data_IF_479974717423
#
_entry.id   IF_479974717423
#
_cell.length_a   1.000
_cell.length_b   1.000
_cell.length_c   1.000
_cell.angle_alpha   90.00
_cell.angle_beta   90.00
_cell.angle_gamma   90.00
#
_symmetry.space_group_name_H-M   'P 1'
#
loop_
_entity.id
_entity.type
_entity.pdbx_description
1 polymer ?
#
# COMPACT_ATOMS: atom_id res chain seq x y z
N UNK A 1 29.42 15.66 12.61
CA UNK A 1 28.73 15.33 11.66
C UNK A 1 27.80 16.50 11.11
N UNK A 2 27.29 17.51 10.56
CA UNK A 2 26.51 18.68 10.57
C UNK A 2 25.34 18.41 10.16
N UNK A 3 24.14 18.36 11.52
CA UNK A 3 22.59 18.03 11.70
C UNK A 3 21.97 19.44 10.98
N UNK A 4 22.67 20.47 10.73
CA UNK A 4 21.73 21.36 9.46
C UNK A 4 21.77 21.26 8.22
N UNK A 5 22.20 19.92 7.60
CA UNK A 5 22.04 20.12 6.35
C UNK A 5 20.83 19.27 5.84
N UNK A 6 20.79 18.00 7.06
CA UNK A 6 19.39 17.65 6.73
C UNK A 6 17.98 17.72 6.69
N UNK A 7 18.05 18.99 7.69
CA UNK A 7 16.70 19.37 7.63
C UNK A 7 16.13 20.33 6.82
N UNK A 8 17.33 20.99 5.84
CA UNK A 8 17.33 22.05 5.02
C UNK A 8 16.70 20.95 3.62
N UNK A 9 16.66 19.32 3.49
CA UNK A 9 16.61 19.18 2.43
C UNK A 9 14.93 18.31 2.98
N UNK A 10 13.96 18.65 3.75
CA UNK A 10 13.41 17.93 4.26
C UNK A 10 11.97 19.22 4.33
N UNK A 11 12.40 20.49 4.07
CA UNK A 11 12.19 22.08 3.83
C UNK A 11 11.27 22.30 2.54
N UNK A 12 12.50 21.54 1.56
CA UNK A 12 12.12 21.41 0.20
C UNK A 12 10.31 20.84 -0.37
N UNK A 13 10.44 19.68 0.32
CA UNK A 13 9.29 18.71 0.13
C UNK A 13 7.75 19.39 0.04
N UNK A 14 7.98 20.01 1.72
CA UNK A 14 6.85 20.88 1.48
C UNK A 14 6.50 22.01 0.58
N UNK A 15 7.48 22.48 0.08
CA UNK A 15 7.00 23.84 -0.82
C UNK A 15 6.27 23.08 -2.42
N UNK A 16 6.36 21.75 -2.77
CA UNK A 16 5.94 21.27 -4.11
C UNK A 16 4.33 20.40 -3.52
N UNK A 17 4.11 20.86 -2.58
CA UNK A 17 2.34 20.36 -2.28
C UNK A 17 1.49 21.67 -2.29
N UNK A 18 2.36 22.55 -3.11
CA UNK A 18 1.52 23.97 -3.08
C UNK A 18 0.80 24.43 -4.98
N UNK A 19 1.38 23.88 -5.76
CA UNK A 19 1.38 23.86 -7.12
C UNK A 19 0.38 22.66 -7.95
N UNK A 20 0.22 22.18 -7.21
CA UNK A 20 -0.97 20.98 -8.30
C UNK A 20 -2.29 21.02 -7.86
N UNK A 21 -2.94 21.96 -7.58
CA UNK A 21 -4.23 21.87 -7.31
C UNK A 21 -5.08 23.16 -7.97
N UNK A 22 -4.70 22.80 -8.86
CA UNK A 22 -5.11 24.32 -10.23
C UNK A 22 -4.50 23.62 -11.57
N UNK A 23 -6.05 23.93 -12.18
CA UNK A 23 -6.32 23.46 -13.14
C UNK A 23 -6.18 21.84 -14.25
N UNK A 24 -7.38 21.04 -13.97
CA UNK A 24 -7.95 20.71 -15.35
C UNK A 24 -9.44 20.21 -15.34
N UNK A 25 -9.67 21.29 -15.24
CA UNK A 25 -11.26 21.36 -15.62
C UNK A 25 -12.00 21.64 -16.95
N UNK A 26 -11.70 21.09 -17.69
CA UNK A 26 -11.97 21.58 -18.91
C UNK A 26 -12.50 19.99 -20.19
N UNK A 27 -13.44 20.21 -20.31
CA UNK A 27 -14.50 19.39 -21.37
C UNK A 27 -13.57 18.97 -22.54
N UNK A 28 -12.93 17.38 -23.26
CA UNK A 28 -12.41 16.93 -24.26
C UNK A 28 -13.08 15.66 -24.10
N UNK A 29 -14.19 15.35 -25.45
CA UNK A 29 -14.24 14.40 -25.81
C UNK A 29 -13.48 13.96 -27.47
N UNK A 30 -12.68 12.82 -27.84
CA UNK A 30 -12.60 12.30 -28.75
C UNK A 30 -11.66 12.74 -29.59
N UNK A 31 -10.36 12.64 -29.82
CA UNK A 31 -9.21 12.40 -30.16
C UNK A 31 -8.15 12.02 -29.82
N UNK A 32 -8.24 11.93 -28.23
CA UNK A 32 -6.87 11.46 -27.43
C UNK A 32 -6.67 10.17 -27.02
N UNK A 33 -7.36 8.91 -27.74
CA UNK A 33 -7.04 7.75 -26.20
C UNK A 33 -5.59 7.26 -26.44
N UNK A 34 -5.03 7.53 -27.55
CA UNK A 34 -3.74 6.77 -28.01
C UNK A 34 -2.65 7.39 -27.40
N UNK A 35 -2.97 9.12 -26.81
CA UNK A 35 -1.94 10.19 -26.77
C UNK A 35 -2.35 10.02 -25.03
N UNK A 36 -3.29 10.27 -24.60
CA UNK A 36 -3.48 9.76 -23.48
C UNK A 36 -3.55 8.72 -22.45
N UNK A 37 -3.30 7.86 -23.20
CA UNK A 37 -2.24 6.32 -22.99
C UNK A 37 -0.83 6.16 -22.75
N UNK A 38 -0.19 7.09 -23.65
CA UNK A 38 1.00 7.38 -23.34
C UNK A 38 1.70 8.34 -22.64
N UNK A 39 0.87 9.28 -22.21
CA UNK A 39 0.91 10.39 -21.53
C UNK A 39 0.90 9.65 -19.69
N UNK A 40 -0.09 8.74 -19.67
CA UNK A 40 -0.71 7.66 -18.71
C UNK A 40 0.50 7.15 -18.09
N UNK A 41 1.15 6.46 -19.17
CA UNK A 41 2.50 5.31 -18.95
C UNK A 41 3.66 5.97 -18.96
N UNK A 42 3.80 7.30 -19.27
CA UNK A 42 4.70 7.93 -19.17
C UNK A 42 5.24 8.76 -17.28
N UNK A 43 3.13 8.80 -16.77
CA UNK A 43 3.59 9.46 -15.06
C UNK A 43 3.56 8.14 -14.60
N UNK A 44 3.14 6.97 -14.89
CA UNK A 44 3.36 5.64 -14.23
C UNK A 44 4.69 5.27 -14.02
N UNK A 45 5.58 5.28 -15.10
CA UNK A 45 7.29 5.52 -15.00
C UNK A 45 7.91 6.65 -14.09
N UNK A 46 7.53 7.93 -14.53
CA UNK A 46 7.38 8.69 -13.33
C UNK A 46 7.57 8.25 -11.55
N UNK A 47 6.42 8.12 -11.37
CA UNK A 47 6.09 7.65 -10.11
C UNK A 47 6.92 6.37 -9.84
N UNK A 48 7.17 5.03 -10.30
CA UNK A 48 7.28 4.07 -10.44
C UNK A 48 8.97 4.74 -9.96
N UNK A 49 9.72 5.26 -10.37
CA UNK A 49 10.89 5.61 -10.20
C UNK A 49 10.83 6.42 -8.90
N UNK A 50 10.01 7.29 -8.36
CA UNK A 50 9.97 7.71 -7.01
C UNK A 50 9.75 6.48 -5.71
N UNK A 51 9.27 5.41 -6.43
CA UNK A 51 8.99 4.52 -5.53
C UNK A 51 10.22 3.64 -5.01
N UNK A 52 11.64 3.20 -6.37
CA UNK A 52 12.25 2.79 -6.08
C UNK A 52 13.63 3.44 -5.36
N UNK A 53 13.34 4.82 -5.64
CA UNK A 53 14.19 5.66 -4.64
C UNK A 53 13.93 5.62 -3.20
N UNK A 54 12.34 5.63 -2.97
CA UNK A 54 12.11 5.91 -0.88
C UNK A 54 12.28 4.50 -1.06
N UNK A 55 11.97 3.19 -1.79
CA UNK A 55 12.78 1.73 -1.32
C UNK A 55 14.21 1.79 -1.27
N UNK A 56 15.07 2.21 -1.94
CA UNK A 56 16.51 2.41 -1.61
C UNK A 56 17.29 2.88 -0.17
N UNK A 57 16.12 4.10 -0.17
CA UNK A 57 16.50 4.89 1.33
C UNK A 57 16.27 4.17 2.02
N UNK A 58 14.79 3.64 2.47
CA UNK A 58 14.40 2.64 3.23
C UNK A 58 15.06 1.24 3.52
N UNK A 59 16.29 0.83 2.57
CA UNK A 59 16.92 -0.07 2.56
C UNK A 59 18.31 0.17 3.40
N UNK A 60 18.66 1.47 2.93
CA UNK A 60 19.93 2.00 3.61
C UNK A 60 19.58 2.25 5.24
N UNK A 61 18.19 2.98 5.06
CA UNK A 61 18.13 3.01 6.75
C UNK A 61 18.12 1.70 7.74
N UNK A 62 17.32 1.02 7.32
CA UNK A 62 17.22 -0.36 7.86
C UNK A 62 19.11 -0.82 7.92
N UNK A 63 19.33 -0.43 6.71
CA UNK A 63 21.11 -1.29 7.15
C UNK A 63 21.95 -0.21 8.46
N UNK A 64 21.49 1.33 8.25
CA UNK A 64 22.19 2.09 9.30
C UNK A 64 21.34 1.56 10.98
N UNK A 65 20.28 1.34 10.67
CA UNK A 65 19.53 0.67 12.17
C UNK A 65 20.19 -0.43 12.45
N UNK A 66 20.19 -1.28 12.16
CA UNK A 66 21.28 -2.61 12.38
C UNK A 66 22.85 -1.85 12.06
N UNK A 67 23.51 -1.31 12.12
CA UNK A 67 24.66 -1.04 12.61
C UNK A 67 24.41 -0.51 13.67
N UNK A 68 23.34 0.18 13.93
CA UNK A 68 23.68 0.94 15.31
C UNK A 68 23.24 0.05 16.80
N UNK A 69 22.23 -1.00 16.51
CA UNK A 69 21.60 -1.59 16.74
C UNK A 69 22.97 -2.31 17.33
N UNK A 70 23.66 -3.03 16.86
CA UNK A 70 25.61 -3.22 17.32
C UNK A 70 26.35 -2.69 18.19
N UNK A 71 26.28 -1.41 17.81
CA UNK A 71 26.94 -0.54 18.54
C UNK A 71 26.32 -0.60 20.09
N UNK A 72 25.09 -0.57 20.13
CA UNK A 72 24.24 -0.48 21.67
C UNK A 72 24.49 -1.92 22.26
N UNK A 73 25.02 -3.44 21.58
CA UNK A 73 25.03 -4.27 22.00
C UNK A 73 26.63 -4.17 22.38
N UNK A 74 27.49 -3.34 22.04
CA UNK A 74 29.07 -3.59 22.02
C UNK A 74 28.63 -2.89 23.88
N UNK A 75 28.38 -2.00 23.43
CA UNK A 75 28.19 -0.72 24.33
C UNK A 75 27.33 -1.65 26.13
N UNK A 76 26.62 -2.26 25.86
CA UNK A 76 25.79 -2.95 26.93
C UNK A 76 27.13 -4.29 27.22
N UNK A 77 28.22 -4.81 26.45
CA UNK A 77 28.45 -6.13 26.97
C UNK A 77 29.77 -5.06 27.79
N UNK A 78 30.04 -4.10 27.34
CA UNK A 78 30.65 -3.04 28.05
C UNK A 78 30.84 -2.85 29.40
N UNK A 79 29.52 -2.33 29.52
CA UNK A 79 28.89 -2.09 31.01
C UNK A 79 28.69 -3.48 31.75
N UNK A 80 28.37 -4.29 31.33
CA UNK A 80 28.50 -5.41 31.88
C UNK A 80 29.74 -5.76 32.71
N UNK A 81 30.74 -5.61 31.24
CA UNK A 81 32.17 -6.00 32.66
C UNK A 81 32.70 -5.16 33.17
N UNK A 82 32.29 -3.94 33.04
CA UNK A 82 32.43 -2.76 34.23
C UNK A 82 31.73 -3.11 35.66
N UNK A 83 30.72 -3.65 35.19
CA UNK A 83 29.95 -3.85 36.71
C UNK A 83 30.37 -4.80 37.25
N UNK A 84 30.94 -5.96 36.65
CA UNK A 84 31.60 -7.29 37.28
C UNK A 84 32.73 -7.35 37.56
N UNK A 85 33.56 -5.96 36.88
CA UNK A 85 34.98 -5.57 37.79
C UNK A 85 34.52 -4.88 39.20
N UNK A 86 33.62 -3.94 39.22
CA UNK A 86 33.32 -3.06 40.30
C UNK A 86 32.74 -4.49 41.23
N UNK A 87 31.73 -5.38 41.32
CA UNK A 87 31.65 -5.83 42.33
C UNK A 87 32.69 -6.66 42.76
N UNK A 88 33.77 -7.10 41.80
CA UNK A 88 34.99 -7.84 42.38
C UNK A 88 35.89 -6.57 43.80
N UNK A 89 35.77 -5.54 42.64
CA UNK A 89 36.52 -4.20 43.63
C UNK A 89 36.21 -4.05 45.20
N UNK A 90 34.57 -4.32 44.73
CA UNK A 90 33.41 -4.09 45.99
C UNK A 90 34.23 -5.34 47.21
N UNK A 91 33.81 -6.68 46.46
CA UNK A 91 34.65 -7.81 47.26
C UNK A 91 35.90 -7.85 48.19
N UNK A 92 37.24 -7.43 46.95
CA UNK A 92 38.30 -6.76 47.17
C UNK A 92 38.66 -6.32 48.42
N UNK A 93 37.75 -5.13 48.61
CA UNK A 93 37.68 -3.80 49.71
C UNK A 93 37.19 -4.68 51.39
N UNK A 94 36.00 -5.28 51.06
CA UNK A 94 35.46 -6.26 51.98
C UNK A 94 36.64 -7.19 52.76
N UNK A 95 37.44 -7.98 51.41
CA UNK A 95 38.78 -8.42 52.71
C UNK A 95 39.59 -7.82 53.03
N UNK A 96 40.07 -6.48 52.64
CA UNK A 96 41.39 -5.94 52.88
C UNK A 96 40.57 -5.40 54.32
N UNK A 97 38.92 -4.55 54.26
CA UNK A 97 38.97 -4.59 55.96
C UNK A 97 38.85 -5.56 56.81
N UNK A 98 38.66 -6.89 56.53
CA UNK A 98 38.69 -8.02 57.12
C UNK A 98 39.82 -8.48 57.82
N UNK A 99 41.37 -8.44 56.71
CA UNK A 99 42.46 -8.30 56.92
C UNK A 99 43.04 -7.09 58.23
N UNK A 100 42.39 -5.97 58.29
CA UNK A 100 42.52 -4.83 58.79
C UNK A 100 42.38 -4.82 60.19
N UNK A 101 40.65 -5.62 60.53
CA UNK A 101 40.37 -6.11 61.82
C UNK A 101 41.17 -7.21 62.24
N UNK A 102 41.84 -7.73 61.58
CA UNK A 102 42.43 -9.15 61.68
C UNK A 102 43.74 -8.41 62.34
N UNK A 103 44.69 -8.11 61.63
CA UNK A 103 45.62 -7.45 61.90
C UNK A 103 45.75 -6.56 63.29
N UNK A 104 44.74 -5.79 63.43
CA UNK A 104 44.27 -5.18 64.89
C UNK A 104 44.30 -6.08 66.38
N UNK A 105 43.62 -6.59 66.13
CA UNK A 105 43.11 -8.00 66.99
C UNK A 105 44.54 -8.73 67.51
N UNK A 106 45.48 -8.93 66.46
CA UNK A 106 46.79 -10.13 66.73
C UNK A 106 47.41 -8.57 67.22
N UNK A 107 47.62 -7.96 67.10
CA UNK A 107 48.10 -6.47 67.79
C UNK A 107 47.90 -5.95 68.84
N UNK A 108 46.19 -5.96 69.45
CA UNK A 108 45.79 -6.06 70.48
C UNK A 108 46.32 -6.73 71.59
N UNK A 109 45.66 -8.19 71.27
CA UNK A 109 46.22 -9.86 71.77
C UNK A 109 47.82 -9.37 72.22
N UNK A 110 48.52 -9.24 71.39
CA UNK A 110 50.23 -9.05 71.69
C UNK A 110 50.28 -7.99 72.83
N UNK A 111 49.67 -6.52 72.41
CA UNK A 111 50.03 -6.05 73.37
C UNK A 111 49.30 -6.26 74.55
N UNK A 112 48.44 -6.79 75.04
CA UNK A 112 47.93 -7.16 76.30
C UNK A 112 48.79 -8.48 76.85
N UNK A 113 49.03 -9.25 75.61
CA UNK A 113 50.24 -10.48 76.46
C UNK A 113 51.28 -10.31 77.00
N UNK A 114 52.08 -8.93 76.17
CA UNK A 114 53.02 -8.32 77.09
C UNK A 114 52.89 -7.34 78.32
N UNK A 115 51.98 -6.98 78.29
CA UNK A 115 51.32 -6.44 79.11
C UNK A 115 51.44 -6.91 80.84
N UNK A 116 50.60 -8.05 80.38
CA UNK A 116 50.70 -9.12 81.74
C UNK A 116 52.15 -10.40 81.83
N UNK A 117 52.82 -10.17 81.04
CA UNK A 117 54.28 -10.79 81.29
C UNK A 117 54.83 -9.97 82.05
N UNK A 118 55.18 -8.59 81.69
CA UNK A 118 55.28 -7.99 82.68
C UNK A 118 54.80 -7.82 84.44
N UNK A 119 53.79 -8.19 84.34
CA UNK A 119 53.35 -7.85 85.95
C UNK A 119 53.43 -9.13 86.48
N UNK A 120 53.64 -10.49 85.89
CA UNK A 120 54.17 -11.80 86.50
C UNK A 120 55.42 -11.57 86.96
N UNK A 121 56.20 -10.90 85.65
CA UNK A 121 57.60 -11.02 86.03
C UNK A 121 57.85 -9.69 87.45
N UNK A 122 57.45 -8.74 87.68
CA UNK A 122 57.64 -8.10 88.76
C UNK A 122 57.87 -8.96 90.02
N UNK A 123 56.85 -9.85 90.29
CA UNK A 123 56.54 -10.82 91.60
C UNK A 123 57.67 -11.80 91.64
N UNK A 124 57.98 -12.14 90.22
CA UNK A 124 59.18 -13.13 90.27
C UNK A 124 60.54 -12.56 90.01
N UNK A 125 61.07 -11.29 89.37
CA UNK A 125 62.01 -10.22 89.55
C UNK A 125 62.71 -9.78 91.14
N UNK A 126 61.62 -9.86 92.32
CA UNK A 126 62.09 -9.84 93.22
C UNK A 126 62.87 -11.01 94.21
N UNK A 127 62.55 -12.63 93.34
CA UNK A 127 63.11 -13.82 93.87
C UNK A 127 64.58 -14.48 93.25
N UNK A 128 64.19 -13.98 91.72
CA UNK A 128 65.47 -14.47 91.06
C UNK A 128 66.43 -13.50 90.68
N UNK A 129 67.33 -12.88 91.52
CA UNK A 129 68.06 -11.69 91.01
C UNK A 129 69.62 -12.82 90.15
N UNK A 130 69.65 -12.94 89.02
CA UNK A 130 70.92 -12.25 87.91
C UNK A 130 70.89 -12.08 86.87
N UNK A 131 69.91 -12.98 85.96
CA UNK A 131 69.25 -12.60 84.36
C UNK A 131 68.06 -12.59 83.86
N UNK A 132 67.67 -11.68 84.99
CA UNK A 132 65.78 -11.20 84.77
C UNK A 132 66.12 -10.01 83.57
N UNK A 133 66.85 -9.01 84.13
CA UNK A 133 66.77 -7.47 83.17
C UNK A 133 67.49 -8.09 81.86
N UNK A 134 68.22 -8.89 81.70
CA UNK A 134 68.40 -9.29 80.03
C UNK A 134 67.46 -9.97 79.12
N UNK A 135 66.79 -10.71 79.83
CA UNK A 135 65.72 -11.71 79.34
C UNK A 135 64.33 -10.75 79.31
N UNK A 136 64.53 -9.56 80.40
CA UNK A 136 63.03 -8.89 79.73
C UNK A 136 63.30 -7.86 78.68
N UNK A 137 64.51 -7.14 78.43
CA UNK A 137 65.04 -6.55 77.88
C UNK A 137 65.24 -7.23 76.45
N UNK A 138 65.45 -8.21 76.07
CA UNK A 138 65.15 -9.07 74.98
C UNK A 138 63.21 -9.43 74.28
N UNK A 139 62.68 -9.92 75.40
CA UNK A 139 61.06 -10.02 75.51
C UNK A 139 60.49 -8.52 74.89
N UNK A 140 60.41 -7.52 75.52
CA UNK A 140 60.67 -6.30 75.05
C UNK A 140 60.99 -5.57 73.59
N UNK A 141 62.20 -6.06 73.21
CA UNK A 141 62.52 -5.97 71.93
C UNK A 141 61.87 -6.99 70.79
N UNK A 142 61.42 -8.10 71.35
CA UNK A 142 60.37 -9.18 70.42
C UNK A 142 59.16 -8.14 70.27
N UNK A 143 58.46 -8.08 71.40
CA UNK A 143 57.29 -7.00 71.23
C UNK A 143 57.66 -6.08 70.34
N UNK A 144 58.50 -5.54 70.38
CA UNK A 144 58.54 -3.47 69.60
C UNK A 144 58.72 -4.48 67.62
N UNK A 145 59.53 -5.75 67.44
CA UNK A 145 59.75 -5.74 66.61
C UNK A 145 58.67 -6.31 65.45
N UNK A 146 57.41 -7.08 66.69
CA UNK A 146 56.49 -7.59 66.22
C UNK A 146 55.21 -6.59 65.85
N UNK A 147 55.55 -5.96 66.61
CA UNK A 147 54.55 -4.29 66.30
C UNK A 147 54.88 -3.55 65.24
N UNK A 148 56.18 -3.54 65.08
CA UNK A 148 56.56 -2.51 63.53
C UNK A 148 56.08 -3.29 62.46
N UNK A 149 56.36 -4.78 62.67
CA UNK A 149 55.80 -5.24 61.18
C UNK A 149 54.46 -5.69 61.33
N UNK A 150 53.86 -5.34 62.26
CA UNK A 150 52.03 -5.90 61.48
C UNK A 150 51.59 -3.71 61.75
N UNK A 151 52.64 -2.98 61.76
CA UNK A 151 51.99 -1.74 61.60
C UNK A 151 52.64 -1.42 60.37
N UNK A 152 53.68 -2.16 59.67
CA UNK A 152 53.91 -1.98 58.66
C UNK A 152 52.95 -2.93 57.81
N UNK A 153 52.44 -3.72 58.07
CA UNK A 153 51.33 -4.61 57.06
C UNK A 153 50.07 -4.11 57.13
N UNK A 154 49.42 -3.61 57.94
CA UNK A 154 48.74 -2.36 58.12
C UNK A 154 48.60 -1.53 56.74
N UNK A 155 49.62 -0.47 57.30
CA UNK A 155 49.79 0.66 56.04
C UNK A 155 50.06 0.46 54.52
N UNK A 156 50.52 -0.51 54.56
CA UNK A 156 50.21 -1.50 53.04
C UNK A 156 49.10 -1.96 52.47
N UNK A 157 48.45 -2.90 53.47
CA UNK A 157 46.94 -3.38 53.56
C UNK A 157 45.98 -1.47 52.85
N UNK A 158 46.11 -0.57 54.00
CA UNK A 158 45.42 0.41 54.53
C UNK A 158 45.75 1.00 52.41
N UNK A 159 47.21 1.27 51.97
CA UNK A 159 47.27 1.87 50.91
C UNK A 159 46.72 0.64 49.50
N UNK A 160 46.83 -0.28 49.53
CA UNK A 160 46.18 -0.94 48.74
C UNK A 160 44.70 -0.89 48.56
N UNK A 161 44.02 -1.03 49.59
CA UNK A 161 42.55 -0.40 49.89
C UNK A 161 42.28 0.56 49.05
N UNK A 162 43.08 2.08 49.42
CA UNK A 162 43.14 3.46 48.61
C UNK A 162 42.99 3.74 47.37
N UNK A 163 44.30 2.42 47.01
CA UNK A 163 44.37 2.54 45.69
C UNK A 163 42.91 1.43 44.69
N UNK A 164 42.42 0.35 45.51
CA UNK A 164 41.35 -0.32 44.92
C UNK A 164 39.82 0.55 44.97
N UNK A 165 39.73 0.93 45.76
CA UNK A 165 38.64 2.44 46.53
C UNK A 165 38.95 3.13 45.13
N UNK A 166 40.23 4.02 44.85
CA UNK A 166 39.99 5.11 43.79
C UNK A 166 39.69 4.42 42.20
N UNK A 167 40.27 2.97 42.11
CA UNK A 167 40.02 2.16 40.77
C UNK A 167 38.72 1.82 40.40
N UNK A 168 37.89 1.76 42.13
CA UNK A 168 36.40 1.78 41.60
C UNK A 168 35.75 2.79 41.31
N UNK A 169 35.97 3.86 42.07
CA UNK A 169 35.54 5.18 42.17
C UNK A 169 35.47 5.47 40.29
N UNK A 170 36.40 5.04 39.50
CA UNK A 170 36.76 5.37 38.25
C UNK A 170 36.17 4.85 37.43
N UNK A 171 35.81 3.48 37.96
CA UNK A 171 34.83 2.20 37.49
C UNK A 171 33.42 2.60 36.78
N UNK A 172 32.98 3.28 38.67
CA UNK A 172 31.76 3.84 38.31
C UNK A 172 31.30 5.32 37.52
N UNK A 173 32.33 5.76 37.02
CA UNK A 173 32.12 6.55 36.28
C UNK A 173 32.41 6.33 34.97
N UNK A 174 32.97 5.35 34.89
CA UNK A 174 33.08 4.86 33.03
C UNK A 174 31.72 4.02 33.28
N UNK A 175 30.92 3.46 33.87
CA UNK A 175 29.50 3.18 34.37
C UNK A 175 28.68 3.85 33.88
N UNK A 176 28.80 4.94 34.45
CA UNK A 176 27.96 5.86 33.82
C UNK A 176 27.52 6.74 32.34
N UNK A 177 28.88 6.79 32.11
CA UNK A 177 29.45 7.16 31.03
C UNK A 177 28.55 6.04 29.66
N UNK A 178 28.80 4.70 30.15
CA UNK A 178 28.15 3.54 28.85
C UNK A 178 26.61 3.75 29.32
N UNK A 179 26.11 4.21 30.16
CA UNK A 179 24.49 4.35 30.04
C UNK A 179 23.91 5.42 29.71
N UNK A 180 24.73 6.85 29.70
CA UNK A 180 24.42 7.62 28.87
C UNK A 180 24.34 7.70 27.29
N UNK A 181 25.69 7.00 27.23
CA UNK A 181 26.42 6.41 25.48
C UNK A 181 24.73 5.39 25.09
N UNK A 182 24.35 4.42 25.71
CA UNK A 182 23.19 3.49 25.58
C UNK A 182 21.92 4.37 24.81
N UNK A 183 21.52 5.03 26.12
CA UNK A 183 20.36 6.39 26.12
C UNK A 183 20.35 6.66 24.71
N UNK A 184 21.73 7.50 24.47
CA UNK A 184 21.68 8.14 23.11
C UNK A 184 21.84 7.43 22.37
N UNK A 185 21.74 5.80 21.95
CA UNK A 185 22.36 4.92 20.90
C UNK A 185 20.65 4.84 20.65
N UNK A 186 19.73 4.54 21.51
CA UNK A 186 18.89 4.19 21.47
C UNK A 186 17.68 5.40 21.31
N UNK A 187 17.86 6.60 21.77
CA UNK A 187 17.13 7.94 20.80
C UNK A 187 17.49 7.90 19.47
N UNK A 188 18.68 7.97 19.13
CA UNK A 188 19.21 7.51 17.54
C UNK A 188 18.40 6.66 16.59
N UNK A 189 18.87 5.23 17.61
CA UNK A 189 17.99 4.39 16.78
C UNK A 189 15.97 4.47 16.57
N UNK A 190 15.40 5.53 17.64
CA UNK A 190 14.18 5.68 17.50
C UNK A 190 13.55 6.26 16.40
N UNK A 191 14.81 7.73 16.48
CA UNK A 191 14.57 8.61 15.35
C UNK A 191 14.58 8.06 13.90
N UNK A 192 15.74 7.03 13.53
CA UNK A 192 15.94 5.97 12.54
C UNK A 192 14.75 4.98 12.38
N UNK A 193 14.36 4.33 13.37
CA UNK A 193 12.92 3.86 13.29
C UNK A 193 11.89 4.43 12.66
N UNK A 194 11.39 5.59 13.61
CA UNK A 194 10.55 6.76 12.60
C UNK A 194 10.85 7.09 11.13
N UNK A 195 11.83 7.54 10.65
CA UNK A 195 11.99 8.08 9.63
C UNK A 195 11.43 6.69 8.81
N UNK A 196 12.19 5.45 8.54
CA UNK A 196 11.57 4.09 8.23
C UNK A 196 9.71 4.10 7.94
N UNK A 197 9.40 4.37 9.21
CA UNK A 197 8.12 4.29 8.81
C UNK A 197 6.95 5.47 8.34
N UNK A 198 8.11 6.49 8.49
CA UNK A 198 7.40 7.45 7.23
C UNK A 198 7.84 7.08 5.87
N UNK A 199 8.85 6.84 5.87
CA UNK A 199 9.61 6.46 4.52
C UNK A 199 8.10 5.46 3.65
N UNK A 200 8.13 3.86 4.63
CA UNK A 200 6.87 3.24 4.29
C UNK A 200 5.69 3.74 4.35
N UNK A 201 5.21 4.48 4.70
CA UNK A 201 3.91 5.28 4.45
C UNK A 201 4.31 5.92 3.41
N UNK A 202 4.88 6.97 2.98
CA UNK A 202 5.18 7.35 1.82
C UNK A 202 4.87 6.23 0.52
N UNK A 203 5.94 5.55 0.68
CA UNK A 203 5.91 4.14 -0.62
C UNK A 203 4.86 3.28 -0.67
N UNK A 204 3.70 3.70 0.22
CA UNK A 204 2.27 2.75 0.18
C UNK A 204 1.64 4.06 -0.71
N UNK A 205 1.62 5.24 -0.70
CA UNK A 205 0.78 6.02 -1.34
C UNK A 205 1.85 5.88 -2.47
N UNK A 206 2.64 5.99 -2.71
CA UNK A 206 2.93 6.13 -4.47
C UNK A 206 2.64 4.55 -4.78
N UNK A 207 2.56 3.38 -4.31
CA UNK A 207 1.79 2.24 -4.70
C UNK A 207 0.30 2.52 -5.31
N UNK A 208 -0.21 3.24 -4.43
CA UNK A 208 -1.77 3.05 -4.45
C UNK A 208 -2.10 4.14 -5.45
N UNK A 209 -1.19 5.12 -6.07
CA UNK A 209 -0.89 5.60 -7.02
C UNK A 209 -1.07 5.25 -8.52
N UNK A 210 -0.13 4.22 -8.42
CA UNK A 210 0.23 3.62 -9.55
C UNK A 210 -0.91 2.79 -9.97
N UNK A 211 -1.20 2.14 -9.20
CA UNK A 211 -2.50 0.94 -9.11
C UNK A 211 -3.87 1.71 -10.17
N UNK A 212 -3.97 3.37 -9.12
CA UNK A 212 -5.12 4.29 -9.79
C UNK A 212 -4.75 4.24 -11.69
N UNK A 213 -3.72 5.09 -12.01
CA UNK A 213 -3.24 4.75 -13.47
C UNK A 213 -2.80 4.18 -14.19
N UNK A 214 -3.08 2.56 -13.25
CA UNK A 214 -2.93 1.60 -14.10
C UNK A 214 -4.65 1.03 -14.63
N UNK A 215 -5.26 1.26 -13.28
CA UNK A 215 -6.84 1.43 -13.27
C UNK A 215 -7.55 2.10 -14.78
N UNK A 216 -6.78 3.05 -14.69
CA UNK A 216 -7.54 4.04 -15.62
C UNK A 216 -6.73 3.88 -16.78
N UNK A 217 -5.53 3.60 -17.24
CA UNK A 217 -5.12 3.28 -18.57
C UNK A 217 -5.52 1.88 -18.90
N UNK A 218 -6.21 1.26 -18.20
CA UNK A 218 -6.74 -0.30 -18.80
C UNK A 218 -8.61 0.04 -19.08
N UNK A 219 -8.93 0.76 -18.39
CA UNK A 219 -10.14 1.41 -18.37
C UNK A 219 -10.37 2.20 -19.88
N UNK A 220 -9.03 2.87 -20.35
CA UNK A 220 -8.91 3.84 -21.81
C UNK A 220 -9.15 2.77 -22.63
N UNK A 221 -7.78 1.82 -22.44
CA UNK A 221 -7.80 0.78 -23.79
C UNK A 221 -9.18 0.23 -23.86
N UNK A 222 -9.53 -0.25 -22.91
CA UNK A 222 -10.80 -1.55 -23.15
C UNK A 222 -12.34 -0.87 -23.59
N UNK A 223 -12.25 0.71 -23.36
CA UNK A 223 -13.30 1.59 -24.03
C UNK A 223 -12.74 1.89 -25.57
N UNK A 224 -11.59 2.44 -25.73
CA UNK A 224 -11.10 2.24 -27.49
C UNK A 224 -11.18 1.37 -28.29
N UNK A 225 -10.97 -0.09 -27.88
CA UNK A 225 -11.46 -1.65 -28.09
C UNK A 225 -12.73 -1.42 -28.52
N UNK A 226 -13.47 -1.34 -27.60
CA UNK A 226 -14.83 -1.26 -27.72
C UNK A 226 -15.26 -0.44 -28.69
N UNK A 227 -15.29 0.73 -29.03
CA UNK A 227 -15.40 1.64 -30.49
C UNK A 227 -14.98 1.49 -31.35
N UNK A 228 -14.08 0.66 -31.41
CA UNK A 228 -13.54 0.65 -32.52
C UNK A 228 -14.19 -0.54 -33.01
N UNK A 229 -14.67 -1.94 -32.52
CA UNK A 229 -15.10 -2.79 -32.86
C UNK A 229 -16.85 -2.52 -33.13
N UNK A 230 -17.47 -1.43 -32.62
CA UNK A 230 -18.56 -0.98 -32.47
C UNK A 230 -18.66 -0.32 -34.25
N UNK A 231 -17.89 0.40 -34.24
CA UNK A 231 -17.27 1.31 -35.59
C UNK A 231 -17.20 0.34 -36.98
N UNK A 232 -16.50 -0.71 -36.88
CA UNK A 232 -16.62 -1.95 -37.41
C UNK A 232 -17.39 -2.47 -38.05
N UNK A 233 -18.49 -2.56 -37.40
CA UNK A 233 -19.72 -3.73 -37.42
C UNK A 233 -21.09 -2.77 -38.04
N UNK A 234 -20.48 -1.37 -37.50
CA UNK A 234 -21.80 -0.29 -38.62
C UNK A 234 -21.01 0.05 -39.65
N UNK A 235 -19.89 -0.17 -40.40
CA UNK A 235 -19.18 0.39 -41.45
C UNK A 235 -19.61 -1.20 -42.44
N UNK A 236 -19.27 -2.58 -41.69
CA UNK A 236 -19.93 -3.12 -42.29
C UNK A 236 -21.19 -3.41 -42.62
N UNK A 237 -22.45 -3.08 -41.69
CA UNK A 237 -23.99 -3.07 -42.35
C UNK A 237 -24.13 -1.76 -43.17
N UNK A 238 -23.20 -1.12 -43.24
CA UNK A 238 -22.98 0.13 -44.12
C UNK A 238 -23.13 0.39 -45.27
N UNK A 239 -22.04 -1.03 -45.78
CA UNK A 239 -21.35 -1.47 -46.90
C UNK A 239 -22.60 -2.73 -47.49
N UNK A 240 -23.18 -3.32 -47.00
CA UNK A 240 -24.38 -3.92 -46.71
C UNK A 240 -25.28 -3.87 -47.66
N UNK A 241 -26.19 -2.73 -46.61
CA UNK A 241 -27.39 -1.99 -46.74
C UNK A 241 -27.82 -0.65 -47.46
N UNK A 242 -26.55 0.12 -47.85
CA UNK A 242 -26.54 1.62 -48.49
C UNK A 242 -26.93 2.52 -47.14
N UNK A 243 -27.12 1.95 -45.83
CA UNK A 243 -27.03 3.03 -45.06
C UNK A 243 -25.86 3.57 -44.31
N UNK A 244 -25.97 4.59 -44.42
CA UNK A 244 -24.54 5.53 -43.82
C UNK A 244 -24.34 5.36 -42.50
N UNK A 245 -22.55 4.57 -42.31
CA UNK A 245 -22.41 4.45 -40.95
C UNK A 245 -22.58 5.31 -39.93
N UNK A 246 -22.86 6.46 -39.94
CA UNK A 246 -22.98 7.78 -38.67
C UNK A 246 -24.50 7.19 -38.14
N UNK A 247 -25.27 7.42 -38.95
CA UNK A 247 -26.94 7.39 -38.97
C UNK A 247 -27.20 5.92 -38.21
N UNK A 248 -26.14 4.75 -38.07
CA UNK A 248 -26.40 3.51 -37.54
C UNK A 248 -25.71 3.33 -36.25
N UNK A 249 -24.82 4.30 -35.90
CA UNK A 249 -23.93 4.41 -34.62
C UNK A 249 -24.70 5.69 -34.27
N UNK A 250 -25.74 6.46 -34.32
CA UNK A 250 -26.53 7.11 -33.60
C UNK A 250 -27.49 6.72 -33.08
N UNK A 251 -28.15 5.83 -33.90
CA UNK A 251 -29.56 4.33 -33.20
C UNK A 251 -29.13 3.44 -32.37
N UNK A 252 -27.27 2.74 -32.29
CA UNK A 252 -26.71 2.40 -31.56
C UNK A 252 -26.65 2.51 -30.32
N UNK A 253 -26.07 4.19 -30.30
CA UNK A 253 -26.22 5.12 -29.04
C UNK A 253 -27.35 5.07 -28.21
N UNK A 254 -28.55 4.96 -28.94
CA UNK A 254 -29.85 5.09 -28.29
C UNK A 254 -30.74 4.20 -27.78
N UNK A 255 -30.27 3.02 -28.49
CA UNK A 255 -30.78 1.54 -28.42
C UNK A 255 -30.09 0.89 -27.50
N UNK A 256 -28.58 1.30 -27.18
CA UNK A 256 -27.87 0.07 -26.13
C UNK A 256 -26.69 0.61 -25.94
N UNK A 257 -26.42 2.21 -25.74
CA UNK A 257 -25.15 2.79 -25.47
C UNK A 257 -24.09 1.98 -26.54
N UNK A 258 -24.16 2.34 -27.64
CA UNK A 258 -23.22 1.14 -28.64
C UNK A 258 -22.89 -0.11 -28.75
N UNK A 259 -24.22 -0.60 -28.05
CA UNK A 259 -24.06 -2.07 -27.87
C UNK A 259 -23.23 -2.65 -25.76
N UNK A 260 -23.14 -1.29 -25.26
CA UNK A 260 -22.43 -1.75 -24.46
C UNK A 260 -23.55 -2.15 -23.05
N UNK A 261 -24.64 -1.85 -23.12
CA UNK A 261 -25.90 -2.00 -22.34
C UNK A 261 -27.55 -2.48 -23.73
N UNK A 262 -27.13 -4.40 -23.67
CA UNK A 262 -28.39 -5.18 -23.86
C UNK A 262 -29.08 -5.63 -23.26
N UNK A 263 -29.68 -4.62 -21.94
CA UNK A 263 -30.76 -5.23 -21.02
C UNK A 263 -29.86 -5.11 -19.78
N UNK A 264 -31.09 -4.98 -18.89
CA UNK A 264 -30.99 -5.32 -17.22
C UNK A 264 -31.74 -6.08 -16.64
N UNK A 265 -32.53 -6.47 -17.24
CA UNK A 265 -33.85 -7.75 -16.43
C UNK A 265 -33.05 -9.28 -17.24
N UNK A 266 -33.23 -10.20 -16.47
CA UNK A 266 -33.62 -11.21 -16.53
C UNK A 266 -34.62 -11.94 -17.60
N UNK A 267 -34.94 -13.29 -17.87
CA UNK A 267 -36.41 -13.53 -18.54
C UNK A 267 -37.64 -13.42 -17.48
N UNK A 268 -37.09 -13.30 -16.66
CA UNK A 268 -38.28 -13.77 -15.89
C UNK A 268 -38.77 -12.35 -15.36
N UNK A 269 -37.78 -11.42 -15.94
CA UNK A 269 -38.17 -9.62 -14.91
C UNK A 269 -38.13 -9.17 -16.17
N UNK A 270 -38.27 -9.54 -17.09
CA UNK A 270 -38.72 -9.08 -18.34
C UNK A 270 -40.28 -9.18 -18.79
N UNK A 271 -40.87 -9.60 -18.12
CA UNK A 271 -42.55 -9.79 -18.27
C UNK A 271 -42.83 -10.22 -19.58
N UNK A 272 -41.82 -10.93 -20.58
CA UNK A 272 -42.67 -10.66 -21.84
C UNK A 272 -43.15 -12.03 -22.09
N UNK A 273 -44.23 -11.71 -23.29
CA UNK A 273 -45.56 -12.44 -23.03
C UNK A 273 -45.18 -13.82 -23.60
N UNK A 274 -46.19 -14.54 -23.58
CA UNK A 274 -45.44 -16.15 -23.64
C UNK A 274 -45.55 -16.25 -24.93
N UNK A 275 -46.03 -15.99 -26.09
CA UNK A 275 -45.21 -15.91 -27.21
C UNK A 275 -43.71 -16.05 -27.98
N UNK A 276 -43.71 -14.59 -27.62
CA UNK A 276 -42.63 -13.68 -27.55
C UNK A 276 -41.39 -14.58 -26.53
N UNK A 277 -41.47 -15.29 -25.48
CA UNK A 277 -40.79 -16.06 -24.75
C UNK A 277 -40.59 -17.37 -24.68
N UNK A 278 -41.64 -17.91 -25.64
CA UNK A 278 -41.06 -19.20 -26.53
C UNK A 278 -40.12 -18.64 -27.91
N UNK A 279 -40.18 -18.05 -28.60
CA UNK A 279 -39.33 -17.67 -29.43
C UNK A 279 -37.82 -17.32 -28.55
N UNK A 280 -37.88 -16.51 -27.67
CA UNK A 280 -36.34 -16.09 -26.88
C UNK A 280 -35.88 -17.55 -26.25
N UNK A 281 -36.74 -18.44 -25.90
CA UNK A 281 -36.47 -19.50 -25.70
C UNK A 281 -35.60 -20.41 -26.49
N UNK A 282 -36.14 -20.60 -27.83
CA UNK A 282 -35.64 -21.45 -29.19
C UNK A 282 -34.35 -20.63 -29.58
N UNK A 283 -34.28 -19.30 -29.57
CA UNK A 283 -33.17 -18.36 -30.32
C UNK A 283 -31.84 -18.65 -29.05
N UNK A 284 -31.99 -18.77 -27.72
CA UNK A 284 -31.18 -19.61 -27.03
C UNK A 284 -30.92 -20.86 -27.09
N UNK A 285 -31.70 -21.54 -27.28
CA UNK A 285 -30.98 -22.48 -27.80
C UNK A 285 -30.44 -23.24 -28.50
N UNK A 286 -30.74 -22.37 -30.10
CA UNK A 286 -30.38 -22.46 -30.96
C UNK A 286 -28.71 -22.22 -30.95
N UNK A 287 -28.59 -20.99 -30.07
CA UNK A 287 -27.11 -20.12 -29.85
C UNK A 287 -26.20 -21.27 -28.92
N UNK A 288 -27.02 -22.08 -28.25
CA UNK A 288 -26.52 -22.70 -26.68
C UNK A 288 -26.09 -21.72 -25.52
N UNK A 289 -26.91 -20.73 -25.50
CA UNK A 289 -27.34 -20.00 -24.68
C UNK A 289 -28.37 -20.38 -23.42
N UNK A 290 -27.47 -20.20 -21.98
CA UNK A 290 -28.79 -20.31 -20.99
C UNK A 290 -29.29 -19.63 -21.27
N UNK A 291 -30.95 -18.84 -21.52
CA UNK A 291 -32.39 -17.97 -21.41
C UNK A 291 -32.29 -17.48 -19.84
N UNK A 292 -32.19 -18.02 -18.81
CA UNK A 292 -32.08 -17.41 -17.49
C UNK A 292 -30.88 -16.84 -17.29
N UNK A 293 -29.95 -16.43 -18.01
CA UNK A 293 -28.82 -15.84 -18.06
C UNK A 293 -28.76 -14.58 -18.56
N UNK A 294 -29.52 -15.29 -20.10
CA UNK A 294 -29.61 -13.53 -21.08
C UNK A 294 -30.07 -12.47 -20.72
N UNK A 295 -29.79 -11.20 -20.56
CA UNK A 295 -30.04 -9.89 -20.23
C UNK A 295 -30.51 -8.94 -21.39
N UNK A 296 -31.99 -8.81 -21.08
CA UNK A 296 -32.95 -8.42 -22.22
C UNK A 296 -33.27 -7.39 -21.52
N UNK A 297 -33.97 -6.01 -22.58
CA UNK A 297 -34.78 -5.18 -22.18
C UNK A 297 -35.82 -5.30 -20.35
N UNK A 298 -36.11 -4.41 -19.78
CA UNK A 298 -36.98 -4.41 -18.76
C UNK A 298 -38.35 -3.84 -19.25
N UNK A 299 -39.12 -3.88 -18.11
CA UNK A 299 -40.83 -3.57 -18.88
C UNK A 299 -40.49 -2.32 -18.63
N UNK A 300 -41.20 -1.22 -19.28
CA UNK A 300 -41.07 -0.14 -19.13
C UNK A 300 -41.78 1.36 -18.01
N UNK A 301 -41.39 1.99 -17.44
CA UNK A 301 -41.86 1.77 -15.91
C UNK A 301 -43.01 2.96 -15.51
N UNK A 302 -43.24 3.79 -16.95
CA UNK A 302 -44.29 4.93 -17.13
C UNK A 302 -45.56 4.34 -17.79
N UNK A 303 -45.42 3.60 -18.41
CA UNK A 303 -47.02 2.93 -19.03
C UNK A 303 -46.59 1.18 -19.15
N UNK A 304 -47.93 0.56 -19.60
CA UNK A 304 -48.42 -0.85 -19.62
C UNK A 304 -47.44 -1.26 -20.38
N UNK A 305 -46.46 -1.97 -21.01
CA UNK A 305 -45.56 -2.63 -21.69
C UNK A 305 -44.74 -3.90 -20.98
N UNK A 306 -44.38 -4.49 -22.15
CA UNK A 306 -43.42 -5.65 -21.51
C UNK A 306 -41.99 -5.47 -22.21
N UNK A 307 -40.66 -6.00 -20.74
CA UNK A 307 -39.46 -5.86 -21.44
C UNK A 307 -39.35 -7.01 -22.80
N UNK A 308 -38.21 -7.39 -22.98
CA UNK A 308 -37.65 -8.83 -23.32
C UNK A 308 -37.16 -8.17 -25.06
N UNK A 309 -36.61 -7.17 -25.16
CA UNK A 309 -35.97 -6.41 -26.26
C UNK A 309 -34.38 -7.61 -26.32
N UNK A 310 -33.81 -8.07 -26.91
CA UNK A 310 -32.43 -8.51 -26.93
C UNK A 310 -31.60 -8.11 -27.69
N UNK A 311 -30.27 -8.02 -27.21
CA UNK A 311 -28.93 -7.97 -28.10
C UNK A 311 -28.68 -6.66 -28.57
N UNK A 312 -27.53 -5.95 -28.84
CA UNK A 312 -26.71 -5.15 -29.40
C UNK A 312 -27.86 -4.09 -29.73
N UNK A 313 -28.98 -4.56 -30.77
CA UNK A 313 -29.54 -3.70 -31.41
C UNK A 313 -31.11 -3.44 -30.88
N UNK A 314 -31.11 -4.62 -29.48
CA UNK A 314 -33.01 -4.30 -28.85
C UNK A 314 -34.12 -4.67 -30.15
N UNK A 315 -33.80 -5.75 -30.61
CA UNK A 315 -34.92 -6.13 -30.80
C UNK A 315 -35.61 -7.09 -30.41
N UNK A 316 -36.63 -7.41 -30.59
CA UNK A 316 -37.75 -8.18 -29.77
C UNK A 316 -37.78 -9.69 -30.34
N UNK A 317 -37.85 -10.72 -30.19
CA UNK A 317 -37.38 -12.20 -30.32
C UNK A 317 -38.47 -12.69 -31.28
N UNK A 318 -39.60 -12.20 -31.63
CA UNK A 318 -40.17 -12.31 -32.82
C UNK A 318 -39.63 -11.54 -33.67
N UNK A 319 -39.41 -9.99 -34.19
CA UNK A 319 -38.96 -9.00 -34.89
C UNK A 319 -37.95 -9.90 -35.23
N UNK A 320 -36.64 -10.41 -34.40
CA UNK A 320 -35.11 -11.41 -34.78
C UNK A 320 -35.58 -12.19 -35.98
N UNK A 321 -36.76 -13.42 -35.59
CA UNK A 321 -37.09 -14.45 -36.03
C UNK A 321 -37.55 -13.99 -37.42
N UNK A 322 -38.00 -12.61 -37.55
CA UNK A 322 -38.27 -12.38 -39.52
C UNK A 322 -36.81 -11.88 -40.19
N UNK A 323 -35.64 -11.39 -39.29
CA UNK A 323 -34.47 -10.92 -39.77
C UNK A 323 -33.66 -12.83 -40.22
N UNK A 324 -34.15 -13.20 -39.21
CA UNK A 324 -32.69 -14.29 -38.98
C UNK A 324 -32.38 -14.77 -40.40
N UNK A 325 -32.87 -15.10 -41.20
CA UNK A 325 -32.42 -15.78 -42.18
C UNK A 325 -31.65 -14.26 -43.01
N UNK A 326 -32.25 -13.51 -43.36
CA UNK A 326 -31.62 -12.05 -44.03
C UNK A 326 -29.91 -11.94 -43.45
N UNK A 327 -29.82 -11.76 -42.03
CA UNK A 327 -29.17 -11.92 -41.02
C UNK A 327 -27.63 -13.13 -41.48
N UNK A 328 -28.30 -14.14 -41.45
CA UNK A 328 -27.31 -15.14 -41.94
C UNK A 328 -26.65 -14.71 -43.15
N UNK A 329 -27.30 -14.57 -44.31
CA UNK A 329 -27.15 -14.50 -45.30
C UNK A 329 -26.19 -12.98 -45.46
N UNK A 330 -26.46 -12.62 -44.91
CA UNK A 330 -25.45 -10.89 -45.19
C UNK A 330 -24.11 -11.44 -44.06
N UNK A 331 -24.01 -11.96 -43.06
CA UNK A 331 -23.33 -12.14 -41.77
C UNK A 331 -22.72 -13.32 -42.10
N UNK A 332 -23.19 -14.11 -43.01
CA UNK A 332 -22.32 -15.74 -43.19
C UNK A 332 -22.71 -16.76 -41.72
N UNK A 333 -23.14 -15.76 -40.63
CA UNK A 333 -23.78 -16.77 -38.97
C UNK A 333 -24.98 -17.33 -39.33
N UNK A 334 -24.95 -18.66 -38.60
CA UNK A 334 -26.07 -19.79 -38.69
C UNK A 334 -26.08 -20.68 -38.03
N UNK A 335 -26.65 -20.05 -36.68
CA UNK A 335 -27.46 -19.51 -36.65
C UNK A 335 -26.99 -18.03 -36.32
N UNK A 336 -27.54 -16.19 -36.65
CA UNK A 336 -27.43 -15.72 -36.54
C UNK A 336 -27.08 -14.98 -34.69
N UNK A 337 -26.35 -14.43 -34.47
CA UNK A 337 -26.78 -14.07 -32.77
C UNK A 337 -26.82 -12.51 -32.49
N UNK A 338 -28.18 -12.26 -31.68
CA UNK A 338 -28.46 -10.95 -31.40
C UNK A 338 -27.38 -10.31 -30.67
N UNK A 339 -27.00 -11.13 -29.71
CA UNK A 339 -25.86 -10.27 -29.26
C UNK A 339 -24.11 -10.01 -29.45
N UNK A 340 -24.02 -10.52 -30.95
CA UNK A 340 -23.00 -10.70 -31.83
C UNK A 340 -23.26 -9.08 -32.19
N UNK A 341 -21.96 -7.85 -32.14
CA UNK A 341 -22.27 -6.57 -32.91
C UNK A 341 -22.06 -6.77 -34.28
N UNK A 342 -21.76 -7.99 -35.03
CA UNK A 342 -21.81 -7.58 -36.15
C UNK A 342 -22.93 -8.10 -36.83
N UNK A 343 -24.04 -9.29 -36.18
CA UNK A 343 -24.79 -9.63 -36.31
C UNK A 343 -25.96 -8.44 -36.14
N UNK A 344 -26.15 -8.45 -34.77
CA UNK A 344 -27.12 -7.17 -34.14
C UNK A 344 -27.27 -5.97 -35.32
N UNK A 345 -25.90 -5.22 -35.50
CA UNK A 345 -25.92 -3.78 -36.30
C UNK A 345 -26.48 -4.51 -37.86
N UNK A 346 -26.29 -5.47 -38.34
CA UNK A 346 -26.79 -5.91 -39.98
C UNK A 346 -28.39 -5.93 -39.40
N UNK A 347 -28.85 -6.94 -38.37
CA UNK A 347 -30.19 -6.97 -38.34
C UNK A 347 -30.74 -5.60 -38.41
N UNK A 348 -29.94 -4.36 -37.38
CA UNK A 348 -30.55 -3.05 -37.32
C UNK A 348 -30.74 -2.43 -38.33
N UNK A 349 -29.49 -2.35 -39.40
CA UNK A 349 -29.53 -1.99 -40.56
C UNK A 349 -30.55 -2.53 -41.55
N UNK A 350 -30.67 -3.62 -41.68
CA UNK A 350 -31.70 -4.51 -42.43
C UNK A 350 -33.04 -4.26 -42.33
N UNK A 351 -33.62 -3.61 -41.09
CA UNK A 351 -34.72 -3.45 -40.54
C UNK A 351 -35.15 -1.78 -41.24
N UNK A 352 -34.36 -0.96 -40.71
CA UNK A 352 -34.48 0.40 -41.00
C UNK A 352 -34.24 0.60 -42.42
N UNK A 353 -34.17 -0.03 -43.76
CA UNK A 353 -34.00 -0.06 -45.00
C UNK A 353 -35.77 -0.44 -45.68
N UNK A 354 -36.32 -0.69 -44.60
CA UNK A 354 -37.98 -1.06 -44.72
C UNK A 354 -38.14 0.26 -45.13
N UNK A 355 -37.88 1.53 -44.67
CA UNK A 355 -38.65 3.04 -44.99
C UNK A 355 -38.06 3.57 -46.15
N UNK A 356 -38.85 3.92 -46.92
CA UNK A 356 -37.78 4.69 -48.67
C UNK A 356 -37.91 5.80 -48.17
N UNK A 357 -36.68 6.42 -48.64
CA UNK A 357 -35.75 7.62 -48.64
C UNK A 357 -34.51 7.11 -47.64
N UNK A 358 -34.59 6.50 -46.83
CA UNK A 358 -33.16 5.72 -46.03
C UNK A 358 -31.78 5.40 -46.76
N UNK A 359 -32.11 5.06 -48.07
CA UNK A 359 -30.81 4.78 -48.40
C UNK A 359 -30.60 5.66 -49.49
N UNK A 360 -31.22 6.99 -49.30
CA UNK A 360 -30.87 7.97 -50.05
C UNK A 360 -30.67 9.31 -49.12
N UNK A 361 -30.22 8.76 -47.83
CA UNK A 361 -30.14 9.37 -46.45
C UNK A 361 -30.51 10.51 -46.30
N UNK A 362 -32.32 10.68 -46.56
CA UNK A 362 -32.77 11.82 -46.53
C UNK A 362 -33.01 11.71 -44.59
N UNK A 363 -32.45 12.65 -44.00
CA UNK A 363 -32.90 12.89 -42.53
C UNK A 363 -34.28 12.62 -42.26
N UNK A 364 -35.49 13.39 -43.19
CA UNK A 364 -36.76 13.29 -42.32
C UNK A 364 -36.59 11.74 -42.46
N UNK A 365 -36.54 10.61 -43.53
CA UNK A 365 -36.73 9.49 -43.97
C UNK A 365 -35.94 8.48 -42.83
N UNK A 366 -34.74 9.19 -42.55
CA UNK A 366 -33.94 8.32 -41.47
C UNK A 366 -34.76 8.60 -39.83
N UNK A 367 -35.47 9.38 -40.06
CA UNK A 367 -36.16 9.92 -38.49
C UNK A 367 -37.46 9.21 -38.46
N UNK A 368 -38.01 9.11 -39.85
CA UNK A 368 -39.10 8.29 -39.72
C UNK A 368 -38.72 6.91 -39.19
N UNK A 369 -37.49 6.47 -40.33
CA UNK A 369 -36.78 4.87 -40.21
C UNK A 369 -36.89 4.39 -38.68
N UNK A 370 -36.55 5.23 -37.83
CA UNK A 370 -36.26 5.27 -36.56
C UNK A 370 -37.62 4.77 -35.85
N UNK A 371 -37.84 5.76 -35.88
CA UNK A 371 -39.80 5.71 -35.61
C UNK A 371 -40.72 4.48 -35.67
N UNK A 372 -40.67 3.95 -36.81
CA UNK A 372 -40.72 2.61 -37.36
C UNK A 372 -39.79 1.63 -36.66
N UNK A 373 -38.59 1.51 -36.30
CA UNK A 373 -38.25 0.97 -35.64
C UNK A 373 -38.77 0.73 -34.26
N UNK A 374 -38.84 1.42 -33.18
CA UNK A 374 -39.10 1.48 -32.01
C UNK A 374 -40.62 1.03 -32.13
N UNK A 375 -41.61 1.48 -32.93
CA UNK A 375 -43.21 1.32 -32.87
C UNK A 375 -43.39 0.75 -33.97
N UNK A 376 -43.12 0.35 -34.96
CA UNK A 376 -43.47 0.01 -35.78
C UNK A 376 -44.66 0.85 -36.89
N UNK A 377 -46.01 -0.10 -36.80
CA UNK A 377 -46.86 0.92 -37.34
C UNK A 377 -47.70 1.28 -36.81
N UNK A 378 -47.30 1.62 -35.85
CA UNK A 378 -47.65 2.50 -34.52
C UNK A 378 -46.71 4.00 -34.54
N UNK A 379 -45.92 3.96 -35.30
CA UNK A 379 -44.73 5.11 -35.32
C UNK A 379 -45.28 6.59 -35.47
N UNK A 380 -46.34 6.69 -35.80
CA UNK A 380 -47.05 8.25 -36.11
C UNK A 380 -47.64 8.88 -34.61
N UNK A 381 -48.31 7.66 -34.26
CA UNK A 381 -48.83 8.27 -32.42
C UNK A 381 -47.40 8.25 -31.81
N UNK A 382 -46.55 7.29 -31.47
CA UNK A 382 -45.38 7.43 -30.80
C UNK A 382 -44.36 8.49 -31.21
N UNK A 383 -44.30 8.83 -32.16
CA UNK A 383 -43.24 9.79 -32.24
C UNK A 383 -43.39 11.02 -32.68
N UNK A 384 -45.24 11.64 -32.98
CA UNK A 384 -45.75 12.51 -32.60
C UNK A 384 -46.71 13.38 -31.77
N UNK A 385 -47.14 12.39 -31.10
CA UNK A 385 -47.99 12.35 -30.25
C UNK A 385 -47.33 13.20 -28.62
N UNK A 386 -45.61 12.86 -28.69
CA UNK A 386 -45.50 12.52 -27.18
C UNK A 386 -44.21 13.78 -26.77
N UNK A 387 -44.13 14.86 -27.67
CA UNK A 387 -43.13 16.18 -27.23
C UNK A 387 -41.88 15.46 -27.11
N UNK A 388 -41.53 14.28 -27.55
CA UNK A 388 -39.80 13.62 -27.30
C UNK A 388 -39.89 13.39 -28.94
N UNK A 389 -39.04 13.92 -29.31
CA UNK A 389 -38.61 13.51 -30.55
C UNK A 389 -37.15 12.79 -31.02
N UNK A 390 -37.98 11.44 -31.24
CA UNK A 390 -37.13 9.92 -31.36
C UNK A 390 -35.74 10.35 -32.38
N UNK A 391 -36.66 10.33 -33.69
CA UNK A 391 -35.94 10.37 -34.88
C UNK A 391 -34.88 11.79 -34.71
N UNK A 392 -35.31 12.95 -33.84
CA UNK A 392 -34.19 13.97 -33.68
C UNK A 392 -33.15 13.60 -32.75
N UNK A 393 -33.57 12.81 -31.84
CA UNK A 393 -32.38 12.23 -30.92
C UNK A 393 -31.41 11.67 -31.76
N UNK A 394 -31.49 10.61 -32.89
CA UNK A 394 -30.74 9.55 -33.27
C UNK A 394 -30.00 10.49 -34.39
N UNK A 395 -30.85 11.25 -35.24
CA UNK A 395 -30.18 12.57 -36.34
C UNK A 395 -29.25 13.24 -35.26
N UNK A 396 -29.27 14.06 -34.01
CA UNK A 396 -28.11 14.56 -33.26
C UNK A 396 -26.90 13.85 -32.81
N UNK A 397 -27.22 12.18 -33.08
CA UNK A 397 -26.16 11.47 -32.49
C UNK A 397 -25.16 11.45 -33.92
N UNK A 398 -26.08 10.89 -34.66
CA UNK A 398 -25.71 10.61 -35.85
C UNK A 398 -25.25 12.05 -37.10
N UNK A 399 -25.48 13.30 -36.53
CA UNK A 399 -24.83 14.09 -37.10
C UNK A 399 -23.21 14.61 -36.43
N UNK A 400 -23.56 14.14 -35.02
CA UNK A 400 -22.07 14.28 -34.53
C UNK A 400 -20.90 13.24 -34.76
N UNK A 401 -21.43 11.92 -34.70
CA UNK A 401 -20.62 11.54 -35.63
C UNK A 401 -20.12 11.52 -36.89
N UNK A 402 -21.00 11.66 -38.07
CA UNK A 402 -20.47 12.80 -39.24
C UNK A 402 -19.55 13.33 -39.18
N UNK A 403 -19.73 14.20 -38.00
CA UNK A 403 -18.70 15.75 -37.98
C UNK A 403 -17.27 14.99 -36.93
N UNK A 404 -17.70 14.20 -36.58
CA UNK A 404 -16.23 13.35 -35.43
C UNK A 404 -15.53 12.55 -36.43
N UNK A 405 -15.68 11.25 -37.58
CA UNK A 405 -15.31 10.82 -38.49
C UNK A 405 -15.02 11.06 -39.31
N UNK A 406 -15.68 12.51 -40.11
CA UNK A 406 -14.96 13.10 -41.47
C UNK A 406 -14.33 13.96 -41.14
#
# INVERSE_FOLDING_TARGET
>A
MDYRKIAKKILTVAVLFWLVFFDFNSYRDKAFAADDAKDIQGDIEKVENKAEKVQQEINTSQTLLQKKQAETIVTKNLLQKTQTEIERKEADVANLNQRIMLNRGMLESYIQEAFYADQDSLFGLLLNGENSLENMSDNFDQVLNIKEKIVAVLDEIEQIKQDTVKTKEDLDGKKEDHEKLISLQQGQQYEIKTDIKEAQATLSELNAKIDKLKNELSSLLSSAVSFKNVTDAANYAAKITGIRKDYLLGVLVVESNLGRYTGGCTFKESKMNSYRATIFKQICKDLDYNYNKQKVSCPPKGYKGTGGAMGVAQFMPDTWMGYKSSIAAATGNNPPDPWSLTDGVVAMALKLTKVDGVKQHKKSAEAKAYCVYLAGGNWTAYCDSKGVNYGAKVLYWADNYERVMN
#
